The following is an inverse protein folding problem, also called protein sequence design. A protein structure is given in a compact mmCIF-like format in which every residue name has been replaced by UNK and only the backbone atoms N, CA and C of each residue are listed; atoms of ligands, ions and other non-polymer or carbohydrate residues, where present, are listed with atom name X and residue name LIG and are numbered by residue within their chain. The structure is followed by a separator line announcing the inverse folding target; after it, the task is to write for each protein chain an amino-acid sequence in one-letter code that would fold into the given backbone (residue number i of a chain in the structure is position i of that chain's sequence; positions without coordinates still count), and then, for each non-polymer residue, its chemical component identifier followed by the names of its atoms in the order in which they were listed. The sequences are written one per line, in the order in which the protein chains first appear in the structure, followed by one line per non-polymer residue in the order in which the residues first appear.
data_IF_105584513857
#
_entry.id   IF_105584513857
#
_cell.length_a   1.000
_cell.length_b   1.000
_cell.length_c   1.000
_cell.angle_alpha   90.00
_cell.angle_beta   90.00
_cell.angle_gamma   90.00
#
_symmetry.space_group_name_H-M   'P 1'
#
loop_
_entity.id
_entity.type
_entity.pdbx_description
1 polymer ?
#
# COMPACT_ATOMS: atom_id res chain seq x y z
N UNK A 1 -8.81 15.24 27.44
CA UNK A 1 -8.13 16.07 25.76
C UNK A 1 -6.91 15.90 25.35
N UNK A 2 -6.82 15.00 24.45
CA UNK A 2 -6.24 14.82 23.54
C UNK A 2 -6.06 15.82 22.60
N UNK A 3 -4.93 15.97 22.35
CA UNK A 3 -4.46 16.87 21.41
C UNK A 3 -4.83 15.97 20.16
N UNK A 4 -5.46 16.89 19.44
CA UNK A 4 -6.31 16.42 17.88
C UNK A 4 -4.81 16.66 16.61
N UNK A 5 -3.53 15.73 17.15
CA UNK A 5 -3.02 15.58 15.92
C UNK A 5 -3.29 15.08 14.30
N UNK A 6 -3.25 15.75 13.63
CA UNK A 6 -3.91 14.88 11.94
C UNK A 6 -2.62 13.55 11.76
N UNK A 7 -3.44 12.38 12.07
CA UNK A 7 -2.60 10.80 11.52
C UNK A 7 -2.77 10.78 10.59
N UNK A 8 -1.80 9.75 9.45
CA UNK A 8 -2.03 9.21 8.51
C UNK A 8 -2.25 7.85 9.04
N UNK A 9 -3.34 6.78 8.64
CA UNK A 9 -3.70 5.71 8.49
C UNK A 9 -2.50 4.64 7.70
N UNK A 10 -1.96 3.77 8.48
CA UNK A 10 -1.16 2.85 8.52
C UNK A 10 -0.63 2.51 6.66
N UNK A 11 -0.11 2.54 5.66
CA UNK A 11 0.19 2.12 4.20
C UNK A 11 1.54 1.56 3.80
N UNK A 12 0.90 0.01 4.59
CA UNK A 12 2.36 -0.08 4.61
C UNK A 12 2.36 -1.74 3.41
N UNK A 13 3.47 -1.78 2.69
CA UNK A 13 3.29 -2.43 1.22
C UNK A 13 3.82 -3.62 1.84
N UNK A 14 3.71 -4.59 1.68
CA UNK A 14 4.79 -6.05 1.80
C UNK A 14 6.00 -6.73 0.39
N UNK A 15 6.81 -6.09 0.50
CA UNK A 15 7.85 -6.72 -0.63
C UNK A 15 8.40 -7.53 -0.36
N UNK A 16 7.84 -8.86 -0.67
CA UNK A 16 8.69 -10.18 -0.43
C UNK A 16 9.91 -10.52 -1.38
N UNK A 17 11.08 -10.53 -0.84
CA UNK A 17 12.29 -11.12 -1.70
C UNK A 17 12.18 -12.56 -1.96
N UNK A 18 12.25 -12.96 -3.44
CA UNK A 18 12.16 -14.11 -3.75
C UNK A 18 13.67 -14.83 -3.31
N UNK A 19 13.80 -15.97 -2.73
CA UNK A 19 15.28 -15.83 -2.10
C UNK A 19 15.17 -16.98 -0.67
N UNK A 20 14.90 -18.11 -0.18
CA UNK A 20 14.97 -19.37 0.29
C UNK A 20 14.10 -19.12 1.72
N UNK A 21 13.99 -20.68 2.05
CA UNK A 21 13.07 -20.84 2.91
C UNK A 21 13.62 -20.06 4.27
N UNK A 22 13.19 -19.57 4.99
CA UNK A 22 13.26 -19.49 6.62
C UNK A 22 12.17 -18.98 7.32
N UNK A 23 11.69 -19.76 8.18
CA UNK A 23 10.60 -19.06 8.85
C UNK A 23 10.83 -18.21 9.61
N UNK A 24 11.43 -17.16 9.64
CA UNK A 24 12.01 -15.89 10.73
C UNK A 24 11.41 -15.29 9.87
N UNK A 25 11.35 -14.54 11.26
CA UNK A 25 10.17 -12.89 10.87
C UNK A 25 10.73 -11.94 9.77
N UNK A 26 9.02 -11.71 9.42
CA UNK A 26 8.91 -10.61 8.11
C UNK A 26 9.50 -9.50 8.52
N UNK A 27 10.50 -9.02 8.04
CA UNK A 27 11.18 -7.48 8.07
C UNK A 27 10.23 -6.78 6.61
N UNK A 28 9.16 -5.48 7.31
CA UNK A 28 8.85 -4.85 6.63
C UNK A 28 9.48 -4.14 5.64
N UNK A 29 9.58 -3.75 4.88
CA UNK A 29 10.79 -2.59 4.17
C UNK A 29 9.46 -1.64 4.03
N UNK A 30 9.91 -0.55 4.73
CA UNK A 30 8.76 0.61 4.49
C UNK A 30 9.32 1.67 3.41
N UNK A 31 8.90 1.97 2.52
CA UNK A 31 9.66 3.08 1.66
C UNK A 31 9.25 4.33 2.00
N UNK A 32 9.94 5.61 2.10
CA UNK A 32 9.48 6.91 2.25
C UNK A 32 8.53 7.05 1.00
N UNK A 33 7.48 7.59 1.41
CA UNK A 33 6.53 8.16 0.59
C UNK A 33 6.72 9.46 0.37
N UNK A 34 6.56 10.27 -1.03
CA UNK A 34 6.12 11.58 -1.39
C UNK A 34 4.58 12.07 -1.39
N UNK A 35 4.32 13.07 -0.68
CA UNK A 35 3.12 13.29 -1.07
C UNK A 35 2.91 14.56 -2.16
N UNK A 36 2.24 14.37 -3.30
CA UNK A 36 1.57 14.67 -4.57
C UNK A 36 1.00 15.48 -4.85
N UNK A 37 -0.52 15.43 -4.38
CA UNK A 37 -1.65 15.97 -4.02
C UNK A 37 -2.71 16.11 -3.22
N UNK A 38 -3.34 16.75 -3.30
CA UNK A 38 -4.58 16.94 -2.14
C UNK A 38 -6.45 16.78 -3.16
N UNK A 39 -6.66 15.69 -2.38
CA UNK A 39 -8.12 15.40 -2.91
C UNK A 39 -9.00 15.83 -1.48
N UNK A 40 -9.82 16.70 -1.74
CA UNK A 40 -11.14 17.12 -1.71
C UNK A 40 -12.30 16.44 -1.69
N UNK A 41 -13.01 15.47 -0.21
CA UNK A 41 -14.73 15.03 -0.86
C UNK A 41 -15.51 16.22 -0.32
N UNK A 42 -16.78 16.11 -0.88
CA UNK A 42 -17.88 16.67 -0.68
C UNK A 42 -18.85 15.51 -0.02
N UNK A 43 -19.24 15.58 1.22
CA UNK A 43 -20.56 14.85 1.35
C UNK A 43 -22.27 15.07 0.71
N UNK A 44 -22.72 14.20 -0.11
CA UNK A 44 -24.23 14.17 -0.75
C UNK A 44 -24.87 13.02 -0.75
N UNK A 45 -26.13 13.66 -0.39
CA UNK A 45 -27.05 12.24 -0.17
C UNK A 45 -26.65 11.04 -0.85
N UNK A 46 -26.00 10.82 -1.85
CA UNK A 46 -25.79 9.52 -2.42
C UNK A 46 -24.70 9.08 -2.45
N UNK A 47 -23.57 9.48 -1.13
CA UNK A 47 -22.50 9.42 -0.56
C UNK A 47 -21.21 10.59 -0.78
N UNK A 48 -20.21 9.69 -0.42
CA UNK A 48 -18.72 10.65 -0.77
C UNK A 48 -18.61 10.78 -2.22
N UNK A 49 -17.95 12.10 -2.73
CA UNK A 49 -17.46 12.62 -3.86
C UNK A 49 -16.55 13.49 -4.05
N UNK A 50 -15.86 12.86 -4.53
CA UNK A 50 -14.43 14.34 -5.16
C UNK A 50 -15.19 15.12 -5.83
N UNK A 51 -14.43 16.64 -4.84
CA UNK A 51 -15.17 17.68 -5.61
C UNK A 51 -13.48 18.37 -6.06
N UNK A 52 -12.48 18.03 -5.74
CA UNK A 52 -11.36 18.55 -6.47
C UNK A 52 -10.00 18.01 -6.51
N UNK A 53 -9.05 17.95 -7.43
CA UNK A 53 -8.04 17.66 -6.84
C UNK A 53 -6.93 18.35 -7.15
N UNK A 54 -5.95 19.17 -6.09
CA UNK A 54 -4.92 19.95 -6.43
C UNK A 54 -3.50 19.03 -6.52
N UNK A 55 -2.69 19.22 -7.55
CA UNK A 55 -1.18 18.47 -7.66
C UNK A 55 -0.16 19.42 -7.57
N UNK A 56 0.57 18.84 -6.58
CA UNK A 56 1.79 19.44 -6.52
C UNK A 56 3.04 19.99 -7.72
N UNK A 57 3.53 21.45 -7.83
CA UNK A 57 4.13 21.34 -9.10
C UNK A 57 5.09 20.62 -9.81
N UNK A 58 6.10 19.99 -9.07
CA UNK A 58 7.16 19.07 -9.81
C UNK A 58 6.12 17.39 -9.51
N UNK A 59 6.21 17.12 -10.33
CA UNK A 59 6.03 15.59 -10.23
C UNK A 59 6.96 14.75 -10.75
N UNK A 60 7.29 13.77 -10.44
CA UNK A 60 8.23 12.55 -10.65
C UNK A 60 7.75 12.26 -11.94
N UNK A 61 8.66 11.64 -12.31
CA UNK A 61 8.26 10.47 -13.96
C UNK A 61 7.96 9.32 -13.30
N UNK A 62 7.83 8.76 -11.93
CA UNK A 62 7.53 7.63 -11.76
C UNK A 62 6.39 7.60 -11.60
N UNK A 63 5.55 8.84 -10.77
CA UNK A 63 4.09 9.27 -11.25
C UNK A 63 3.43 9.55 -11.94
N UNK A 64 4.26 10.40 -13.14
CA UNK A 64 3.79 10.33 -14.32
C UNK A 64 3.63 8.81 -15.16
N UNK A 65 4.36 7.98 -14.99
CA UNK A 65 3.88 6.39 -15.71
C UNK A 65 2.56 6.10 -14.87
N UNK A 66 2.32 6.30 -13.73
CA UNK A 66 1.25 5.35 -13.23
C UNK A 66 -0.45 6.40 -14.71
N UNK A 67 -0.30 7.41 -14.67
CA UNK A 67 -1.19 8.13 -15.73
C UNK A 67 -0.94 7.62 -17.58
N UNK A 68 -0.09 6.56 -17.67
CA UNK A 68 0.32 6.46 -19.17
C UNK A 68 0.28 4.61 -19.19
N UNK A 69 -0.96 4.24 -20.37
CA UNK A 69 -0.61 3.10 -20.53
C UNK A 69 0.54 2.13 -21.26
N UNK A 70 1.20 3.06 -22.13
CA UNK A 70 2.57 2.30 -23.05
C UNK A 70 3.66 4.15 -22.57
N UNK A 71 3.57 3.82 -21.71
CA UNK A 71 5.14 5.18 -20.83
C UNK A 71 6.01 5.32 -22.65
N UNK A 72 6.09 4.52 -23.32
CA UNK A 72 7.21 4.64 -24.84
C UNK A 72 6.87 5.03 -25.56
N UNK A 73 5.76 4.99 -26.18
CA UNK A 73 4.44 5.48 -27.14
C UNK A 73 4.10 7.07 -26.82
N UNK A 74 4.59 7.74 -25.71
CA UNK A 74 4.21 8.53 -25.09
C UNK A 74 4.69 10.06 -25.24
N UNK A 75 4.22 11.05 -25.64
CA UNK A 75 5.33 12.28 -25.87
C UNK A 75 5.45 12.85 -23.99
N UNK A 76 4.91 12.07 -23.29
CA UNK A 76 5.52 12.07 -21.63
C UNK A 76 4.70 13.84 -21.19
N UNK A 77 3.90 14.63 -21.76
CA UNK A 77 3.88 15.67 -21.41
C UNK A 77 2.57 15.89 -20.22
N UNK A 78 2.42 14.76 -19.59
CA UNK A 78 1.63 14.99 -18.69
C UNK A 78 1.46 15.67 -17.48
N UNK A 79 0.35 16.64 -16.79
CA UNK A 79 0.88 17.56 -15.96
C UNK A 79 1.33 19.19 -16.33
N UNK A 80 2.05 18.91 -17.54
CA UNK A 80 2.67 20.04 -17.93
C UNK A 80 2.00 21.25 -18.06
N UNK A 81 0.48 21.23 -18.46
CA UNK A 81 -0.30 22.64 -18.23
C UNK A 81 -0.68 22.97 -16.72
N UNK A 82 -0.34 21.32 -16.07
CA UNK A 82 -0.89 21.81 -14.58
C UNK A 82 -0.08 22.97 -14.03
N UNK A 83 1.20 22.36 -14.48
CA UNK A 83 2.66 22.77 -13.67
C UNK A 83 2.74 23.98 -14.13
N UNK A 84 2.17 24.72 -15.66
CA UNK A 84 2.36 26.43 -15.74
C UNK A 84 1.06 26.80 -15.38
N UNK A 85 0.16 26.10 -14.68
CA UNK A 85 -0.39 26.99 -13.73
C UNK A 85 -0.10 27.50 -12.47
N UNK A 86 0.78 26.22 -11.93
CA UNK A 86 1.73 27.00 -10.69
C UNK A 86 2.13 28.71 -10.85
N UNK A 87 3.45 28.86 -12.03
CA UNK A 87 3.81 29.19 -12.59
C UNK A 87 3.15 31.10 -12.81
N UNK A 88 1.91 30.45 -13.46
CA UNK A 88 1.03 31.76 -13.73
C UNK A 88 0.21 32.25 -12.70
N UNK A 89 -0.10 33.74 -12.33
CA UNK A 89 -0.51 34.40 -11.77
C UNK A 89 0.20 34.03 -10.03
N UNK A 90 1.56 33.98 -9.75
CA UNK A 90 1.36 33.19 -8.55
C UNK A 90 0.89 32.61 -7.97
N UNK A 91 0.41 30.99 -8.86
CA UNK A 91 -0.32 30.39 -8.06
C UNK A 91 -1.89 30.55 -7.37
N UNK A 92 -2.31 31.46 -7.99
CA UNK A 92 -3.76 32.03 -7.25
C UNK A 92 -4.59 31.37 -7.94
N UNK A 93 -4.56 30.84 -9.13
CA UNK A 93 -5.48 29.42 -9.52
C UNK A 93 -5.48 28.41 -8.31
N UNK A 94 -4.63 27.87 -8.13
CA UNK A 94 -4.46 26.80 -6.98
C UNK A 94 -4.56 27.08 -5.85
N UNK A 95 -4.24 27.98 -5.01
CA UNK A 95 -4.45 28.99 -4.03
C UNK A 95 -6.56 28.93 -3.79
N UNK A 96 -6.89 28.87 -4.94
CA UNK A 96 -8.75 29.28 -5.02
C UNK A 96 -9.35 27.83 -5.16
N UNK A 97 -8.16 26.78 -5.44
CA UNK A 97 -8.87 25.70 -5.59
C UNK A 97 -8.95 24.91 -4.38
N UNK A 98 -7.79 24.92 -2.94
CA UNK A 98 -7.41 24.56 -2.09
C UNK A 98 -8.78 25.65 -0.89
N UNK A 99 -8.57 26.74 -1.03
CA UNK A 99 -9.60 27.71 -0.44
C UNK A 99 -11.32 27.23 -0.98
N UNK A 100 -11.80 26.55 -2.05
CA UNK A 100 -12.64 25.86 -2.08
C UNK A 100 -12.86 24.39 -1.43
N UNK A 101 -11.30 23.81 -1.50
CA UNK A 101 -11.69 22.36 -0.50
C UNK A 101 -11.44 22.52 1.06
N UNK A 102 -11.15 23.93 1.22
CA UNK A 102 -11.37 24.04 2.84
C UNK A 102 -13.08 24.57 2.86
N UNK A 103 -13.63 25.19 2.14
CA UNK A 103 -15.16 26.09 2.27
C UNK A 103 -16.13 24.46 2.20
N UNK A 104 -16.00 23.65 0.89
CA UNK A 104 -16.90 22.65 1.08
C UNK A 104 -16.73 21.00 1.11
N UNK A 105 -15.78 20.62 1.71
CA UNK A 105 -15.44 19.13 1.47
C UNK A 105 -15.08 18.88 2.97
N UNK A 106 -15.53 17.81 3.29
CA UNK A 106 -15.90 17.35 5.03
C UNK A 106 -14.37 16.22 5.19
N UNK A 107 -13.96 15.64 3.68
CA UNK A 107 -13.29 14.76 3.79
C UNK A 107 -12.05 15.15 3.28
N UNK A 108 -10.91 15.34 3.82
CA UNK A 108 -9.40 15.71 3.26
C UNK A 108 -8.71 14.11 2.80
N UNK A 109 -8.16 13.82 1.40
CA UNK A 109 -6.90 12.85 1.26
C UNK A 109 -5.71 13.61 0.66
N UNK A 110 -5.02 12.93 1.53
CA UNK A 110 -3.65 13.19 0.25
C UNK A 110 -3.09 12.08 -0.53
N UNK A 111 -2.71 12.34 -1.65
CA UNK A 111 -2.40 11.49 -2.60
C UNK A 111 -0.53 11.16 -2.83
N UNK A 112 -0.20 10.39 -2.47
CA UNK A 112 1.53 10.00 -1.85
C UNK A 112 1.52 8.97 -2.97
N UNK A 113 3.06 8.40 -2.79
CA UNK A 113 3.36 7.78 -4.44
C UNK A 113 4.49 6.98 -3.66
N UNK A 114 5.36 6.04 -4.24
CA UNK A 114 6.31 5.03 -3.46
C UNK A 114 7.51 5.47 -4.63
N UNK A 115 8.71 5.73 -3.88
CA UNK A 115 9.59 6.01 -4.45
C UNK A 115 10.39 4.20 -5.04
N UNK A 116 9.95 4.22 -6.25
CA UNK A 116 10.40 2.61 -6.74
C UNK A 116 11.73 2.61 -7.10
N UNK A 117 12.41 3.65 -7.40
CA UNK A 117 14.38 3.80 -7.76
C UNK A 117 14.88 3.12 -6.66
N UNK A 118 14.51 3.54 -5.59
CA UNK A 118 15.06 3.50 -4.31
C UNK A 118 14.59 1.97 -3.47
N UNK A 119 13.84 1.39 -4.46
CA UNK A 119 13.80 0.06 -4.24
C UNK A 119 14.41 -1.54 -5.44
N UNK A 120 15.15 -2.21 -4.87
CA UNK A 120 15.74 -3.34 -5.73
C UNK A 120 14.59 -3.85 -6.84
N UNK A 121 13.09 -3.53 -6.54
CA UNK A 121 12.31 -4.07 -8.09
C UNK A 121 12.55 -3.21 -9.28
N UNK A 122 12.44 -4.51 -10.31
CA UNK A 122 12.63 -3.66 -11.68
C UNK A 122 11.60 -2.80 -12.28
N UNK A 123 10.31 -2.69 -11.66
CA UNK A 123 9.15 -1.71 -11.54
C UNK A 123 10.01 -0.51 -11.44
N UNK A 124 9.13 0.59 -12.76
CA UNK A 124 9.92 1.88 -13.04
C UNK A 124 8.27 2.47 -12.44
N UNK A 125 7.37 2.09 -12.70
CA UNK A 125 6.03 2.66 -12.60
C UNK A 125 5.70 3.08 -11.19
N UNK A 126 5.69 3.99 -9.97
CA UNK A 126 5.31 4.34 -9.07
C UNK A 126 3.95 3.90 -8.39
N UNK A 127 3.25 3.02 -7.12
CA UNK A 127 2.00 2.76 -6.47
C UNK A 127 1.78 4.33 -6.14
N UNK A 128 0.67 4.58 -6.47
CA UNK A 128 -0.12 5.96 -5.78
C UNK A 128 -1.55 5.86 -5.14
N UNK A 129 -1.43 6.08 -4.10
CA UNK A 129 -2.54 6.08 -3.69
C UNK A 129 -2.88 7.15 -2.58
N UNK A 130 -4.35 7.07 -2.10
CA UNK A 130 -5.20 8.30 -1.35
C UNK A 130 -5.08 7.83 0.18
N UNK A 131 -4.78 8.83 0.75
CA UNK A 131 -4.45 8.69 2.06
C UNK A 131 -5.12 9.70 3.40
N UNK A 132 -6.00 9.07 3.77
CA UNK A 132 -7.51 10.50 4.80
C UNK A 132 -6.48 11.14 5.69
N UNK A 133 -6.40 11.93 5.46
CA UNK A 133 -5.97 13.01 6.86
C UNK A 133 -7.33 13.08 8.20
N UNK A 134 -7.30 12.52 9.35
CA UNK A 134 -7.55 12.62 10.29
C UNK A 134 -7.45 13.54 11.71
N UNK A 135 -8.20 14.00 12.11
CA UNK A 135 -7.96 14.94 13.23
C UNK A 135 -8.20 16.42 12.87
N UNK A 136 -8.31 17.58 13.71
CA UNK A 136 -8.12 18.94 13.21
C UNK A 136 -9.46 19.26 12.68
N UNK A 137 -9.61 20.91 12.50
CA UNK A 137 -10.21 21.45 11.72
C UNK A 137 -9.68 21.04 9.85
N UNK A 138 -11.27 21.39 9.26
CA UNK A 138 -10.88 21.00 7.70
C UNK A 138 -10.24 22.05 6.80
N UNK A 139 -9.82 22.89 7.57
CA UNK A 139 -8.27 24.25 7.34
C UNK A 139 -7.12 23.36 7.64
N UNK A 140 -7.17 23.51 8.55
CA UNK A 140 -6.14 22.77 9.20
C UNK A 140 -5.16 21.41 8.90
N UNK A 141 -6.56 20.41 8.09
CA UNK A 141 -6.00 19.50 7.19
C UNK A 141 -5.57 19.57 5.98
N UNK A 142 -6.25 20.31 5.18
CA UNK A 142 -6.09 21.58 4.02
C UNK A 142 -4.38 21.62 4.17
N UNK A 143 -4.26 22.62 4.95
CA UNK A 143 -2.60 23.36 5.19
C UNK A 143 -1.58 22.27 5.60
N UNK A 144 -1.95 21.24 6.74
CA UNK A 144 -0.97 19.97 6.53
C UNK A 144 -0.58 19.31 5.10
N UNK A 145 -1.72 19.26 4.64
CA UNK A 145 -1.49 18.60 3.45
C UNK A 145 -0.65 19.09 2.31
N UNK A 146 -1.29 20.39 2.46
CA UNK A 146 -0.04 21.79 1.49
C UNK A 146 1.21 21.44 2.26
N UNK A 147 1.59 21.36 3.15
CA UNK A 147 3.03 21.40 3.74
C UNK A 147 3.79 20.71 3.35
N UNK A 148 2.82 19.00 3.30
CA UNK A 148 3.69 17.83 3.19
C UNK A 148 3.93 17.69 1.38
N UNK A 149 3.74 18.62 0.44
CA UNK A 149 3.66 18.68 -0.98
C UNK A 149 5.15 18.45 -1.23
N UNK A 150 5.85 17.46 -2.03
CA UNK A 150 6.92 17.27 -2.61
C UNK A 150 7.63 17.08 -1.53
N UNK A 151 7.80 16.95 -0.47
CA UNK A 151 8.54 16.28 1.05
C UNK A 151 8.23 14.67 1.15
N UNK A 152 9.25 14.06 1.70
CA UNK A 152 9.63 12.68 2.12
C UNK A 152 8.70 12.57 3.28
N UNK A 153 7.84 11.89 3.53
CA UNK A 153 7.04 11.34 4.44
C UNK A 153 7.65 10.33 5.28
N UNK A 154 8.16 10.90 6.44
CA UNK A 154 9.18 9.85 7.93
C UNK A 154 8.23 8.86 8.25
N UNK A 155 8.64 7.81 8.43
CA UNK A 155 7.86 6.65 9.29
C UNK A 155 7.67 7.08 10.63
N UNK A 156 9.08 7.97 11.19
CA UNK A 156 9.31 8.00 12.77
C UNK A 156 7.82 9.05 13.02
N UNK A 157 7.61 10.04 12.21
CA UNK A 157 6.26 10.83 11.68
C UNK A 157 5.54 10.09 12.43
N UNK A 158 5.02 9.10 11.56
CA UNK A 158 3.67 8.14 11.24
C UNK A 158 3.35 7.46 12.95
N UNK A 159 4.48 6.18 12.80
CA UNK A 159 4.23 5.03 13.89
C UNK A 159 5.00 5.70 14.54
N UNK A 160 4.26 4.77 15.86
CA UNK A 160 5.30 4.66 17.28
C UNK A 160 5.88 3.67 17.67
N UNK A 161 6.86 3.05 18.40
CA UNK A 161 7.14 1.68 19.54
C UNK A 161 5.71 1.64 19.95
N UNK A 162 6.05 0.25 19.80
CA UNK A 162 5.22 -0.60 20.15
C UNK A 162 3.04 -0.36 19.81
N UNK A 163 3.42 0.15 18.80
CA UNK A 163 2.33 0.44 18.05
C UNK A 163 1.51 -0.73 17.50
N UNK A 164 0.06 -1.23 17.79
CA UNK A 164 -0.53 -2.17 17.00
C UNK A 164 -1.00 -1.52 15.71
N UNK A 165 -1.11 -2.17 14.65
CA UNK A 165 -1.04 -2.10 13.14
C UNK A 165 -1.70 -2.77 12.17
N UNK A 166 -2.43 -2.53 11.03
CA UNK A 166 -2.74 -3.38 10.46
C UNK A 166 -2.14 -3.09 8.92
N UNK A 167 -2.25 -4.85 8.34
CA UNK A 167 -1.33 -4.66 6.98
C UNK A 167 -2.04 -4.86 5.61
N UNK A 168 -2.24 -4.62 5.24
CA UNK A 168 -2.91 -4.37 3.78
C UNK A 168 -1.98 -4.63 2.66
N UNK A 169 -2.08 -5.96 1.83
CA UNK A 169 -0.95 -6.29 0.62
C UNK A 169 -1.90 -7.76 0.23
N UNK A 170 -1.21 -8.00 -0.58
CA UNK A 170 -1.48 -8.79 -2.05
C UNK A 170 -0.33 -10.04 -1.60
N UNK A 171 -0.88 -11.24 -1.47
CA UNK A 171 -0.11 -12.14 -1.60
C UNK A 171 0.46 -12.63 -2.67
N UNK A 172 1.53 -13.82 -2.37
CA UNK A 172 2.57 -14.27 -3.36
C UNK A 172 1.47 -15.22 -3.82
N UNK A 173 1.55 -15.02 -5.71
CA UNK A 173 1.03 -15.55 -6.46
C UNK A 173 1.59 -16.78 -7.08
N UNK A 174 0.71 -17.97 -6.78
CA UNK A 174 1.38 -19.14 -7.30
C UNK A 174 0.52 -19.88 -8.45
N UNK A 175 0.03 -18.67 -9.46
CA UNK A 175 -0.66 -18.99 -10.46
C UNK A 175 -2.25 -20.21 -10.73
N UNK A 176 -2.54 -21.13 -11.09
CA UNK A 176 -3.73 -22.15 -10.93
C UNK A 176 -2.99 -23.24 -10.51
N UNK A 177 -3.86 -23.42 -9.64
CA UNK A 177 -3.16 -25.01 -8.31
C UNK A 177 -4.47 -26.12 -8.23
N UNK A 178 -4.16 -27.29 -8.12
CA UNK A 178 -5.04 -28.07 -7.82
C UNK A 178 -5.49 -28.07 -6.31
N UNK A 179 -6.45 -28.82 -5.76
CA UNK A 179 -7.17 -28.77 -4.68
C UNK A 179 -6.05 -29.07 -3.75
N UNK A 180 -5.80 -30.08 -4.03
CA UNK A 180 -4.04 -30.58 -2.56
C UNK A 180 -3.44 -29.33 -2.43
N UNK A 181 -2.88 -28.66 -3.50
CA UNK A 181 -1.65 -27.43 -3.04
C UNK A 181 -2.75 -26.61 -2.95
N UNK A 182 -3.56 -25.95 -3.32
CA UNK A 182 -4.42 -24.68 -2.96
C UNK A 182 -5.14 -24.88 -1.89
N UNK A 183 -5.94 -26.20 -1.32
CA UNK A 183 -6.57 -25.96 -0.04
C UNK A 183 -6.13 -27.25 0.85
N UNK A 184 -5.00 -27.62 0.85
CA UNK A 184 -4.55 -29.13 1.65
C UNK A 184 -5.44 -29.89 1.74
N UNK A 185 -6.35 -30.54 1.01
CA UNK A 185 -7.08 -31.92 0.96
C UNK A 185 -5.79 -33.18 0.60
N UNK A 186 -6.24 -34.12 1.45
CA UNK A 186 -5.88 -35.18 1.02
C UNK A 186 -5.75 -35.87 0.30
N UNK A 187 -4.63 -36.50 -0.42
CA UNK A 187 -4.31 -37.57 -1.46
C UNK A 187 -5.56 -38.85 -1.14
N UNK A 188 -5.98 -38.80 -2.00
CA UNK A 188 -6.84 -40.44 -2.53
C UNK A 188 -5.61 -41.56 -2.07
N UNK A 189 -5.77 -42.79 -1.61
CA UNK A 189 -5.42 -43.78 -2.06
C UNK A 189 -4.42 -44.11 -3.54
N UNK A 190 -3.93 -44.61 -3.62
CA UNK A 190 -3.04 -45.13 -4.68
C UNK A 190 -4.06 -46.05 -5.70
N UNK A 191 -5.11 -46.52 -4.64
CA UNK A 191 -5.56 -47.59 -5.96
C UNK A 191 -6.93 -47.17 -6.91
N UNK A 192 -6.84 -45.37 -6.39
CA UNK A 192 -8.25 -44.94 -6.97
C UNK A 192 -8.16 -44.12 -8.03
N UNK A 193 -9.08 -44.87 -9.09
CA UNK A 193 -8.83 -44.67 -10.03
C UNK A 193 -9.51 -42.74 -10.66
N UNK A 194 -9.21 -42.85 -11.49
CA UNK A 194 -9.38 -40.90 -12.08
C UNK A 194 -8.72 -40.25 -11.80
N UNK A 195 -7.23 -40.42 -10.73
CA UNK A 195 -6.68 -39.87 -9.98
C UNK A 195 -6.99 -39.49 -8.91
N UNK A 196 -5.97 -39.42 -7.63
CA UNK A 196 -5.42 -39.17 -6.24
C UNK A 196 -5.62 -37.59 -5.93
N UNK A 197 -5.46 -36.52 -6.90
CA UNK A 197 -5.24 -35.37 -6.36
C UNK A 197 -6.81 -34.42 -6.51
N UNK A 198 -7.64 -35.24 -5.97
CA UNK A 198 -9.22 -34.97 -6.27
C UNK A 198 -9.85 -34.47 -4.83
N UNK A 199 -10.74 -34.03 -4.89
CA UNK A 199 -12.19 -34.56 -3.57
C UNK A 199 -12.54 -35.21 -4.31
N UNK A 200 -13.11 -36.31 -3.28
CA UNK A 200 -13.63 -37.31 -3.53
C UNK A 200 -15.53 -37.22 -3.66
N UNK A 201 -15.96 -36.54 -2.83
CA UNK A 201 -17.73 -35.97 -2.63
C UNK A 201 -17.57 -34.69 -2.98
N UNK A 202 -17.99 -33.62 -3.49
CA UNK A 202 -18.07 -32.37 -4.26
C UNK A 202 -19.56 -31.87 -3.50
N UNK A 203 -20.69 -32.64 -2.77
CA UNK A 203 -21.60 -32.44 -2.08
C UNK A 203 -22.85 -33.25 -2.36
N UNK A 204 -24.00 -33.49 -1.36
CA UNK A 204 -25.12 -34.69 -1.46
C UNK A 204 -25.86 -34.22 -2.99
N UNK A 205 -26.79 -34.88 -2.93
CA UNK A 205 -28.07 -34.60 -3.99
C UNK A 205 -28.76 -33.63 -4.13
N UNK A 206 -28.93 -33.48 -3.01
CA UNK A 206 -29.58 -31.51 -2.76
C UNK A 206 -28.33 -31.00 -1.62
N UNK A 207 -29.31 -29.90 -1.90
CA UNK A 207 -28.78 -28.92 -3.11
C UNK A 207 -28.30 -29.43 -4.54
N UNK A 208 -29.23 -28.98 -5.15
CA UNK A 208 -28.80 -29.71 -6.83
C UNK A 208 -27.77 -28.81 -7.22
N UNK A 209 -26.36 -27.93 -6.60
CA UNK A 209 -25.92 -27.52 -6.83
C UNK A 209 -24.63 -27.56 -6.21
N UNK A 210 -23.04 -27.04 -6.45
CA UNK A 210 -21.95 -27.60 -5.49
C UNK A 210 -21.64 -25.94 -4.79
N UNK A 211 -21.93 -26.18 -3.36
CA UNK A 211 -22.13 -25.08 -2.51
C UNK A 211 -20.50 -24.70 -2.58
N UNK A 212 -20.61 -22.89 -2.54
CA UNK A 212 -19.00 -22.55 -2.44
C UNK A 212 -17.86 -22.75 -1.30
N UNK A 213 -17.96 -23.72 -0.63
CA UNK A 213 -17.25 -24.18 0.59
C UNK A 213 -16.56 -25.00 -0.18
N UNK A 214 -16.78 -25.92 -0.85
CA UNK A 214 -16.00 -26.57 -1.29
C UNK A 214 -15.11 -26.57 -1.74
N UNK A 215 -13.95 -27.46 -1.51
CA UNK A 215 -12.20 -27.25 -1.98
C UNK A 215 -12.24 -27.24 -3.88
N UNK A 216 -11.60 -26.68 -4.53
CA UNK A 216 -11.72 -26.50 -5.91
C UNK A 216 -9.94 -25.98 -6.24
N UNK A 217 -10.19 -26.21 -7.63
CA UNK A 217 -9.15 -26.06 -8.34
C UNK A 217 -9.27 -24.54 -8.68
N UNK A 218 -8.15 -23.72 -8.63
CA UNK A 218 -8.25 -21.82 -9.42
C UNK A 218 -7.02 -21.61 -8.91
N UNK A 219 -7.05 -20.10 -8.84
CA UNK A 219 -6.04 -19.43 -8.59
C UNK A 219 -6.08 -19.45 -7.17
N UNK A 220 -4.47 -19.44 -6.82
CA UNK A 220 -3.52 -19.88 -5.85
C UNK A 220 -2.71 -18.33 -5.83
N UNK A 221 -2.96 -17.51 -4.42
CA UNK A 221 -2.23 -16.61 -4.30
C UNK A 221 -2.43 -15.59 -5.16
N UNK A 222 -1.86 -14.07 -5.31
CA UNK A 222 -2.06 -12.82 -5.44
C UNK A 222 -3.67 -12.34 -4.86
N UNK A 223 -3.90 -13.04 -3.86
CA UNK A 223 -5.61 -12.29 -3.74
C UNK A 223 -5.01 -11.47 -2.20
N UNK A 224 -6.01 -10.35 -2.28
CA UNK A 224 -5.66 -9.01 -1.53
C UNK A 224 -5.91 -9.49 -0.36
N UNK A 225 -5.49 -9.16 1.37
CA UNK A 225 -6.10 -9.69 2.14
C UNK A 225 -5.37 -8.19 3.32
N UNK A 226 -6.40 -8.65 4.41
CA UNK A 226 -5.71 -7.90 5.63
C UNK A 226 -4.97 -8.49 6.89
N UNK A 227 -4.18 -8.23 6.94
CA UNK A 227 -3.30 -9.00 8.27
C UNK A 227 -3.45 -7.97 9.74
N UNK A 228 -4.39 -8.26 10.99
CA UNK A 228 -4.51 -7.15 11.77
C UNK A 228 -3.65 -7.70 12.70
N UNK A 229 -3.47 -6.72 13.74
CA UNK A 229 -2.60 -7.13 14.76
C UNK A 229 -1.07 -7.08 14.77
N UNK A 230 -0.40 -6.36 14.19
CA UNK A 230 0.49 -6.28 13.85
C UNK A 230 1.48 -5.35 15.20
N UNK A 231 2.34 -5.90 15.69
CA UNK A 231 3.20 -5.05 16.83
C UNK A 231 4.30 -4.36 16.08
N UNK A 232 4.32 -3.00 16.35
CA UNK A 232 6.06 -2.55 15.62
C UNK A 232 6.95 -2.61 17.14
N UNK A 233 7.71 -3.87 16.53
CA UNK A 233 8.73 -3.86 17.61
C UNK A 233 9.87 -3.06 17.39
N UNK A 234 10.16 -2.60 16.24
CA UNK A 234 11.64 -1.72 16.07
C UNK A 234 11.11 -0.85 14.79
N UNK A 235 11.82 0.70 14.92
CA UNK A 235 11.91 1.54 13.94
C UNK A 235 13.04 1.72 13.56
N UNK A 236 13.73 1.79 12.63
CA UNK A 236 15.45 2.35 12.61
C UNK A 236 15.48 2.29 10.79
N UNK A 237 16.47 3.01 10.72
CA UNK A 237 17.44 3.68 9.38
C UNK A 237 18.19 2.52 9.28
N UNK A 238 18.01 1.43 7.72
CA UNK A 238 19.25 1.06 7.05
C UNK A 238 19.91 1.25 7.20
N UNK A 239 21.29 2.47 7.42
CA UNK A 239 21.92 2.94 7.25
C UNK A 239 22.95 2.77 8.49
N UNK A 240 22.26 2.79 9.45
CA UNK A 240 22.64 2.41 11.29
C UNK A 240 23.11 1.48 11.34
N UNK A 241 24.32 1.44 11.77
CA UNK A 241 25.23 0.24 12.49
C UNK A 241 24.28 -0.73 13.54
N UNK A 242 23.43 0.08 14.54
CA UNK A 242 23.33 -0.31 15.50
C UNK A 242 21.70 -1.50 15.00
N UNK A 243 20.83 -0.71 13.77
CA UNK A 243 20.13 -1.79 13.54
C UNK A 243 20.34 -3.16 12.33
N UNK A 244 21.61 -3.08 11.97
CA UNK A 244 22.08 -4.02 11.12
C UNK A 244 23.08 -5.39 12.00
N UNK A 245 22.09 -5.82 13.40
CA UNK A 245 22.68 -7.00 14.45
C UNK A 245 22.84 -7.94 13.35
N UNK A 246 22.64 -8.81 12.90
CA UNK A 246 22.11 -10.12 12.56
C UNK A 246 22.76 -9.99 10.88
N UNK A 247 23.48 -11.34 10.26
CA UNK A 247 24.20 -11.16 8.86
C UNK A 247 23.00 -11.05 7.85
N UNK A 248 21.43 -11.36 8.18
CA UNK A 248 20.18 -11.31 7.63
C UNK A 248 19.80 -9.77 7.42
N UNK A 249 20.08 -8.71 8.18
CA UNK A 249 19.90 -7.52 8.23
C UNK A 249 20.43 -6.56 6.35
N UNK A 250 19.21 -6.30 6.12
CA UNK A 250 19.70 -5.57 4.94
C UNK A 250 20.60 -4.44 4.38
N UNK A 251 20.57 -3.50 5.67
CA UNK A 251 21.79 -2.70 6.03
C UNK A 251 22.99 -3.00 5.66
N UNK A 252 23.79 -4.73 5.99
CA UNK A 252 24.89 -4.91 5.61
C UNK A 252 24.59 -5.19 4.11
N UNK A 253 23.80 -4.97 3.02
CA UNK A 253 23.64 -5.25 1.44
C UNK A 253 23.63 -4.15 0.80
N UNK A 254 24.26 -3.14 1.30
CA UNK A 254 24.33 -1.66 0.98
C UNK A 254 23.37 -0.80 -0.05
N UNK A 255 22.43 -1.16 0.53
CA UNK A 255 21.01 -0.75 0.01
C UNK A 255 21.02 1.11 0.38
N UNK A 256 20.56 1.42 -0.68
CA UNK A 256 20.09 2.79 -0.56
C UNK A 256 19.11 2.87 0.99
N UNK A 257 19.35 4.30 1.81
CA UNK A 257 18.55 4.67 3.26
C UNK A 257 17.27 4.27 3.20
N UNK A 258 17.05 3.35 3.52
CA UNK A 258 15.57 2.58 3.89
C UNK A 258 15.34 2.57 5.69
N UNK A 259 13.96 2.99 5.76
CA UNK A 259 13.94 2.79 7.26
C UNK A 259 13.34 0.77 7.10
N UNK A 260 13.76 0.37 8.33
CA UNK A 260 13.43 -1.04 9.14
C UNK A 260 12.40 -0.30 9.84
N UNK A 261 10.99 -1.56 9.31
CA UNK A 261 10.03 -1.81 10.38
C UNK A 261 10.33 -3.20 10.95
N UNK A 262 10.59 -3.37 11.91
CA UNK A 262 10.42 -4.72 12.61
C UNK A 262 8.84 -4.73 13.20
N UNK A 263 8.05 -5.82 12.62
CA UNK A 263 7.01 -5.53 13.01
C UNK A 263 6.65 -7.59 13.50
N UNK A 264 6.61 -7.55 14.60
CA UNK A 264 6.46 -9.20 15.54
C UNK A 264 4.89 -9.46 15.20
N UNK A 265 4.39 -10.38 14.71
CA UNK A 265 3.27 -11.23 14.53
C UNK A 265 3.02 -12.46 15.28
N UNK A 266 1.95 -11.87 16.54
CA UNK A 266 1.86 -12.57 17.42
C UNK A 266 0.99 -13.99 17.32
N UNK A 267 0.98 -13.78 16.06
CA UNK A 267 -0.10 -15.64 15.30
C UNK A 267 1.22 -16.61 14.69
N UNK A 268 2.30 -17.44 15.33
CA UNK A 268 2.17 -18.54 15.00
C UNK A 268 2.41 -19.17 16.23
N UNK A 269 1.18 -19.76 16.92
CA UNK A 269 1.73 -21.10 17.66
C UNK A 269 0.19 -21.58 17.72
N UNK A 270 -0.27 -22.77 17.24
CA UNK A 270 -1.44 -23.55 17.40
C UNK A 270 -1.06 -24.45 15.87
#
# INVERSE_FOLDING_TARGET
HRDSSCTFPPLCAKVKEEGEKSDQDPNIFSFQLVAVGVVGYIETPRGLRSLTTVWAEHLSDEVKRRFYKNWYKSKKKAFTKYAKSHAESSGASITRELERIQKYCTVVRVLAHTQIRQTPIKQKKAHLMEIQVNGGSVADKVDFARNLFEKTIDIDSIFEKDEMIDVIAVTKGHGFSGVTSRWGTTKLPRKTHKGLRKVACIGAWHPNHVQWTVARAGQDGYHHRTSCNHKVFRIGKGTDEGNASTEFDISKKQITPMFLLDIFSPCVFA
#
